data_IF_749920525846
#
_entry.id   IF_749920525846
#
_cell.length_a   1.000
_cell.length_b   1.000
_cell.length_c   1.000
_cell.angle_alpha   90.00
_cell.angle_beta   90.00
_cell.angle_gamma   90.00
#
_symmetry.space_group_name_H-M   'P 1'
#
loop_
_entity.id
_entity.type
_entity.pdbx_description
1 polymer ?
#
# COMPACT_ATOMS: atom_id res chain seq x y z
N UNK A 1 24.47 16.24 -11.81
CA UNK A 1 23.23 16.25 -11.10
C UNK A 1 24.03 15.65 -9.73
N UNK A 2 24.44 16.51 -8.51
CA UNK A 2 24.98 16.16 -7.57
C UNK A 2 24.05 16.00 -6.23
N UNK A 3 23.00 14.91 -6.35
CA UNK A 3 22.16 14.37 -5.36
C UNK A 3 23.30 13.64 -4.22
N UNK A 4 23.20 13.63 -3.03
CA UNK A 4 23.71 12.57 -2.17
C UNK A 4 22.52 11.46 -2.43
N UNK A 5 23.76 10.21 -2.63
CA UNK A 5 23.00 8.97 -1.99
C UNK A 5 23.71 8.05 -1.74
N UNK A 6 23.22 6.84 -1.53
CA UNK A 6 23.86 5.73 -0.66
C UNK A 6 23.33 4.40 -1.70
N UNK A 7 24.21 3.94 -1.91
CA UNK A 7 24.19 2.84 -3.30
C UNK A 7 24.52 1.73 -2.02
N UNK A 8 23.65 1.00 -1.26
CA UNK A 8 23.91 -0.53 -0.79
C UNK A 8 24.06 -2.00 -1.47
N UNK A 9 24.60 -2.39 -2.44
CA UNK A 9 24.52 -3.75 -3.21
C UNK A 9 24.90 -4.61 -2.20
N UNK A 10 24.59 -5.58 -1.68
CA UNK A 10 25.05 -6.62 -1.00
C UNK A 10 25.06 -7.84 -1.76
N UNK A 11 26.09 -8.27 -2.05
CA UNK A 11 26.13 -9.91 -3.23
C UNK A 11 25.15 -10.52 -2.64
N UNK A 12 24.24 -10.67 -2.51
CA UNK A 12 23.29 -11.48 -2.14
C UNK A 12 23.12 -12.59 -3.30
N UNK A 13 24.47 -13.59 -3.48
CA UNK A 13 24.18 -14.51 -4.26
C UNK A 13 23.33 -15.68 -4.06
N UNK A 14 22.11 -15.52 -3.06
CA UNK A 14 21.48 -16.50 -2.97
C UNK A 14 20.50 -15.76 -3.96
N UNK A 15 20.59 -15.87 -5.32
CA UNK A 15 19.57 -16.42 -6.20
C UNK A 15 18.11 -17.05 -6.08
N UNK A 16 18.30 -17.70 -5.25
CA UNK A 16 17.29 -18.68 -4.67
C UNK A 16 16.73 -17.85 -3.95
N UNK A 17 15.08 -17.87 -3.81
CA UNK A 17 14.29 -17.96 -2.79
C UNK A 17 14.31 -18.88 -1.71
N UNK A 18 15.07 -19.08 -0.79
CA UNK A 18 15.40 -19.98 0.00
C UNK A 18 14.67 -20.16 1.24
N UNK A 19 13.60 -19.00 1.49
CA UNK A 19 12.71 -19.01 2.66
C UNK A 19 11.85 -20.15 2.85
N UNK A 20 11.85 -21.31 3.48
CA UNK A 20 10.73 -22.49 3.19
C UNK A 20 9.73 -21.98 3.70
N UNK A 21 9.12 -20.82 4.86
CA UNK A 21 8.06 -20.14 4.89
C UNK A 21 8.04 -18.81 4.10
N UNK A 22 6.84 -18.11 4.64
CA UNK A 22 6.75 -16.46 4.01
C UNK A 22 7.08 -15.74 5.21
N UNK A 23 6.76 -15.95 6.61
CA UNK A 23 7.75 -15.16 8.03
C UNK A 23 8.98 -14.89 7.52
N UNK A 24 9.93 -15.43 6.76
CA UNK A 24 11.34 -15.68 7.03
C UNK A 24 11.54 -14.18 5.54
N UNK A 25 10.86 -14.46 4.98
CA UNK A 25 11.24 -13.50 3.60
C UNK A 25 10.62 -12.42 4.10
N UNK A 26 9.23 -12.28 4.86
CA UNK A 26 8.65 -11.16 4.99
C UNK A 26 9.42 -10.16 6.03
N UNK A 27 9.90 -11.22 6.98
CA UNK A 27 11.30 -10.32 7.96
C UNK A 27 12.40 -9.40 7.00
N UNK A 28 13.04 -10.54 6.09
CA UNK A 28 14.16 -9.99 5.63
C UNK A 28 13.70 -8.49 4.51
N UNK A 29 12.35 -8.46 4.15
CA UNK A 29 12.01 -7.57 2.96
C UNK A 29 11.93 -5.59 4.34
N UNK A 30 11.66 -6.48 5.38
CA UNK A 30 10.89 -5.42 6.58
C UNK A 30 12.55 -5.10 6.76
N UNK A 31 13.35 -6.07 7.22
CA UNK A 31 14.72 -5.59 7.57
C UNK A 31 15.39 -4.44 6.54
N UNK A 32 15.05 -4.77 5.03
CA UNK A 32 15.82 -4.30 4.17
C UNK A 32 15.26 -2.89 3.75
N UNK A 33 13.84 -2.51 4.13
CA UNK A 33 13.36 -1.88 4.12
C UNK A 33 13.86 -0.62 5.32
N UNK A 34 13.68 -0.70 6.33
CA UNK A 34 14.27 -0.21 7.44
C UNK A 34 15.41 -0.02 7.51
N UNK A 35 16.45 -0.77 6.71
CA UNK A 35 18.10 -0.28 6.43
C UNK A 35 18.04 1.14 5.20
N UNK A 36 16.85 1.09 4.24
CA UNK A 36 17.01 2.32 3.38
C UNK A 36 16.60 3.55 4.06
N UNK A 37 15.41 3.40 5.11
CA UNK A 37 15.14 4.33 6.29
C UNK A 37 16.53 4.98 7.28
N UNK A 38 17.43 4.28 7.74
CA UNK A 38 18.57 4.29 8.38
C UNK A 38 18.54 6.19 8.43
N UNK A 39 19.20 6.31 6.99
CA UNK A 39 19.90 7.72 7.01
C UNK A 39 19.01 8.70 7.35
N UNK A 40 17.58 8.61 7.71
CA UNK A 40 16.90 9.28 8.19
C UNK A 40 16.61 9.37 10.05
N UNK A 41 16.83 8.09 10.23
CA UNK A 41 16.37 7.28 11.47
C UNK A 41 17.25 7.20 12.30
N UNK A 42 18.74 7.04 12.04
CA UNK A 42 19.96 6.30 12.80
C UNK A 42 20.26 7.67 14.15
N UNK A 43 20.70 7.05 14.98
CA UNK A 43 21.13 7.84 16.57
C UNK A 43 22.44 8.24 15.67
N UNK A 44 23.33 7.28 15.10
CA UNK A 44 24.55 7.68 14.41
C UNK A 44 24.60 8.58 13.47
N UNK A 45 25.18 10.07 14.16
CA UNK A 45 25.53 10.98 13.23
C UNK A 45 26.23 10.74 11.54
N UNK A 46 27.32 9.34 11.67
CA UNK A 46 28.04 9.00 10.44
C UNK A 46 27.15 8.13 9.28
N UNK A 47 25.92 8.35 10.25
CA UNK A 47 24.88 7.23 8.93
C UNK A 47 23.74 8.19 8.71
N UNK A 48 23.10 9.54 9.50
CA UNK A 48 22.46 9.90 9.26
C UNK A 48 22.38 11.23 8.57
N UNK A 49 21.69 11.47 7.03
CA UNK A 49 22.06 12.42 6.50
C UNK A 49 22.36 13.92 7.08
N UNK A 50 23.04 14.97 6.56
CA UNK A 50 22.82 16.26 7.00
C UNK A 50 21.33 16.55 6.67
N UNK A 51 20.85 17.28 7.10
CA UNK A 51 19.87 18.40 7.44
C UNK A 51 18.49 17.54 7.01
N UNK A 52 18.51 15.82 7.57
CA UNK A 52 17.37 14.78 7.58
C UNK A 52 16.71 15.55 8.39
N UNK A 53 16.10 16.56 9.22
CA UNK A 53 14.70 17.10 9.74
C UNK A 53 14.30 18.01 8.37
N UNK A 54 15.37 18.25 7.41
CA UNK A 54 14.90 19.14 6.02
C UNK A 54 13.87 18.62 4.90
N UNK A 55 13.90 17.25 4.87
CA UNK A 55 13.18 16.48 4.26
C UNK A 55 11.51 16.29 4.72
N UNK A 56 10.73 16.28 3.63
CA UNK A 56 9.47 16.61 4.58
C UNK A 56 8.05 15.19 3.69
N UNK A 57 8.77 14.77 2.65
CA UNK A 57 8.17 13.67 2.16
C UNK A 57 9.26 12.72 1.70
N UNK A 58 8.56 10.73 1.76
CA UNK A 58 9.97 9.99 1.33
C UNK A 58 8.96 9.40 0.44
N UNK A 59 9.99 8.82 -0.20
CA UNK A 59 8.65 8.13 -1.60
C UNK A 59 9.60 6.82 -1.63
N UNK A 60 9.28 5.45 -1.43
CA UNK A 60 9.44 4.24 -1.98
C UNK A 60 9.07 3.46 -2.86
N UNK A 61 10.13 3.14 -4.21
CA UNK A 61 9.96 2.70 -5.22
C UNK A 61 10.05 1.39 -4.77
N UNK A 62 9.62 0.66 -5.45
CA UNK A 62 9.33 -1.36 -5.58
C UNK A 62 10.44 -1.10 -7.08
N UNK A 63 10.73 -2.70 -7.49
CA UNK A 63 11.44 -2.87 -9.20
C UNK A 63 10.38 -2.36 -10.34
N UNK A 64 9.56 -1.29 -9.79
CA UNK A 64 8.70 -0.96 -10.95
C UNK A 64 8.97 0.15 -11.72
N UNK A 65 8.45 -0.08 -12.88
CA UNK A 65 8.22 0.81 -14.27
C UNK A 65 7.58 1.96 -13.67
N UNK A 66 7.94 3.30 -13.63
CA UNK A 66 7.29 4.88 -13.61
C UNK A 66 8.06 5.60 -14.44
N UNK A 67 7.02 6.94 -14.25
CA UNK A 67 6.84 8.09 -15.31
C UNK A 67 7.54 9.00 -13.74
N UNK A 68 8.37 10.41 -14.13
CA UNK A 68 8.69 11.13 -13.12
C UNK A 68 6.98 12.21 -12.80
N UNK A 69 6.53 12.43 -13.75
CA UNK A 69 4.96 12.89 -13.60
C UNK A 69 4.15 12.32 -12.78
N UNK A 70 4.36 10.44 -12.84
CA UNK A 70 3.53 9.62 -11.62
C UNK A 70 3.82 10.40 -10.15
N UNK A 71 5.18 10.18 -10.25
CA UNK A 71 5.69 10.51 -8.91
C UNK A 71 5.72 11.84 -8.17
N UNK A 72 5.45 13.12 -9.14
CA UNK A 72 5.01 14.09 -9.10
C UNK A 72 3.57 14.33 -8.70
N UNK A 73 2.71 14.07 -9.00
CA UNK A 73 1.32 13.19 -9.05
C UNK A 73 0.90 12.77 -7.57
N UNK A 74 1.96 11.56 -7.15
CA UNK A 74 1.52 11.22 -6.21
C UNK A 74 2.04 12.17 -5.05
N UNK A 75 3.14 12.70 -5.29
CA UNK A 75 3.74 13.56 -4.06
C UNK A 75 2.47 14.75 -4.27
N UNK A 76 2.05 15.47 -4.92
CA UNK A 76 0.68 16.05 -4.83
C UNK A 76 -0.52 15.69 -4.70
N UNK A 77 -0.61 14.32 -4.51
CA UNK A 77 -2.25 13.80 -4.15
C UNK A 77 -2.87 14.70 -3.13
N UNK A 78 -3.87 14.60 -3.41
CA UNK A 78 -5.01 15.41 -2.57
C UNK A 78 -6.41 14.55 -2.62
N UNK A 79 -7.04 14.52 -1.41
CA UNK A 79 -8.40 14.63 -1.63
C UNK A 79 -9.53 15.59 -2.38
N UNK A 80 -10.18 15.40 -2.68
CA UNK A 80 -11.61 16.57 -3.26
C UNK A 80 -11.71 16.93 -1.70
N UNK A 81 -11.99 18.71 -1.71
CA UNK A 81 -12.58 19.23 -0.86
C UNK A 81 -12.14 19.64 0.56
N UNK A 82 -10.99 19.11 0.34
CA UNK A 82 -10.19 19.70 1.81
C UNK A 82 -8.88 20.61 1.26
N UNK A 83 -9.60 22.09 1.26
CA UNK A 83 -9.08 23.26 1.06
C UNK A 83 -8.17 24.26 1.64
N UNK A 84 -8.63 23.46 2.91
CA UNK A 84 -8.25 23.76 4.50
C UNK A 84 -7.21 22.99 4.70
N UNK A 85 -7.46 21.67 4.72
CA UNK A 85 -5.78 21.27 4.96
C UNK A 85 -4.70 20.72 3.82
N UNK A 86 -3.85 21.70 3.64
CA UNK A 86 -2.91 21.63 2.35
C UNK A 86 -2.54 20.03 2.67
N UNK A 87 -2.42 19.42 1.85
CA UNK A 87 -1.38 18.31 1.42
C UNK A 87 -1.08 17.15 2.40
N UNK A 88 -1.73 16.69 3.54
CA UNK A 88 -1.28 16.03 4.44
C UNK A 88 -2.16 14.06 4.90
N UNK A 89 -1.82 13.79 3.16
CA UNK A 89 -2.43 12.24 3.53
C UNK A 89 -0.86 11.38 5.33
N UNK A 90 -1.28 10.60 5.76
CA UNK A 90 -0.51 9.56 6.55
C UNK A 90 0.60 8.40 5.38
N UNK A 91 -0.23 8.33 4.21
CA UNK A 91 -0.21 7.49 3.51
C UNK A 91 -0.62 7.90 1.86
N UNK A 92 0.31 7.78 0.72
CA UNK A 92 -0.15 7.76 -0.45
C UNK A 92 0.36 6.80 -1.92
N UNK A 93 -0.01 6.41 -1.69
CA UNK A 93 0.24 5.02 -2.82
C UNK A 93 -0.48 5.38 -4.67
N UNK A 94 0.70 4.89 -5.55
CA UNK A 94 0.07 4.30 -6.56
C UNK A 94 -1.19 3.21 -6.57
N UNK A 95 -1.34 2.76 -8.02
CA UNK A 95 -2.01 1.63 -8.50
C UNK A 95 -0.59 1.10 -9.42
N UNK A 96 -0.55 -0.67 -9.11
CA UNK A 96 0.33 -1.40 -9.35
C UNK A 96 -0.13 -2.50 -10.74
N UNK A 97 -0.31 -2.46 -11.75
CA UNK A 97 -1.20 -3.43 -12.56
C UNK A 97 0.20 -4.36 -13.19
N UNK A 98 -0.47 -5.91 -13.37
CA UNK A 98 0.30 -6.86 -13.93
C UNK A 98 -0.77 -7.18 -14.89
N UNK A 99 -0.47 -8.70 -15.21
CA UNK A 99 -1.15 -9.23 -16.19
C UNK A 99 -2.78 -9.80 -15.95
N UNK A 100 -2.91 -9.72 -14.29
CA UNK A 100 -4.42 -10.65 -14.01
C UNK A 100 -5.11 -8.92 -13.30
N UNK A 101 -4.29 -7.74 -13.80
CA UNK A 101 -4.80 -6.55 -13.30
C UNK A 101 -4.19 -5.84 -12.12
N UNK A 102 -5.02 -5.28 -11.14
CA UNK A 102 -4.49 -4.41 -10.13
C UNK A 102 -3.24 -5.99 -9.42
N UNK A 103 -2.03 -5.39 -9.39
CA UNK A 103 -1.03 -6.45 -8.15
C UNK A 103 -1.18 -6.36 -6.45
N UNK A 104 -0.11 -6.95 -6.32
CA UNK A 104 -0.51 -6.89 -4.91
C UNK A 104 -1.84 -6.64 -4.14
N UNK A 105 -2.81 -6.83 -4.22
CA UNK A 105 -4.00 -7.19 -3.70
C UNK A 105 -4.40 -7.80 -1.76
N UNK A 106 -2.92 -8.69 -1.83
CA UNK A 106 -3.01 -8.64 -0.36
C UNK A 106 -2.39 -7.53 0.60
N UNK A 107 -1.84 -6.53 -0.15
CA UNK A 107 -1.59 -5.53 0.98
C UNK A 107 -2.75 -4.57 0.77
N UNK A 108 -3.04 -4.26 -0.27
CA UNK A 108 -4.22 -3.16 -0.34
C UNK A 108 -5.65 -3.36 0.28
N UNK A 109 -5.81 -3.09 0.71
CA UNK A 109 -7.24 -2.55 1.50
C UNK A 109 -8.44 -1.69 1.20
N UNK A 110 -9.64 -1.75 0.71
CA UNK A 110 -10.53 -0.74 0.43
C UNK A 110 -10.42 0.24 1.64
N UNK A 111 -11.83 1.11 1.06
CA UNK A 111 -11.91 1.75 2.75
C UNK A 111 -12.80 1.03 3.66
N UNK A 112 -13.60 -0.28 3.18
CA UNK A 112 -13.89 -0.43 4.70
C UNK A 112 -12.85 -1.65 5.21
N UNK A 113 -11.83 -1.89 4.87
CA UNK A 113 -10.75 -2.46 5.27
C UNK A 113 -10.86 -3.70 4.60
N UNK A 114 -11.59 -4.17 3.52
CA UNK A 114 -11.45 -5.48 2.74
C UNK A 114 -10.67 -5.63 1.77
N UNK A 115 -10.38 -6.76 1.57
CA UNK A 115 -8.98 -6.96 0.48
C UNK A 115 -9.43 -6.27 -0.69
N UNK A 116 -8.58 -5.82 -1.33
CA UNK A 116 -9.10 -5.23 -2.85
C UNK A 116 -8.72 -6.17 -4.04
N UNK A 117 -10.03 -6.45 -4.95
CA UNK A 117 -9.82 -7.06 -6.23
C UNK A 117 -8.67 -6.64 -7.45
N UNK A 118 -8.01 -8.01 -7.99
CA UNK A 118 -7.17 -7.91 -9.31
C UNK A 118 -7.60 -6.90 -9.74
N UNK A 119 -9.00 -7.85 -10.30
CA UNK A 119 -10.05 -7.29 -11.24
C UNK A 119 -11.14 -6.27 -11.24
N UNK A 120 -11.15 -5.31 -11.99
CA UNK A 120 -12.07 -3.96 -12.33
C UNK A 120 -13.73 -4.85 -11.50
N UNK A 121 -13.97 -3.75 -10.01
CA UNK A 121 -13.77 -2.74 -10.24
C UNK A 121 -12.59 -2.37 -8.81
N UNK A 122 -11.71 -3.76 -8.35
CA UNK A 122 -10.96 -3.44 -7.77
C UNK A 122 -11.52 -3.02 -6.42
N UNK A 123 -12.18 -2.55 -5.96
CA UNK A 123 -12.82 -1.60 -4.51
C UNK A 123 -14.20 -2.56 -4.52
N UNK A 124 -14.75 -2.63 -3.12
CA UNK A 124 -16.29 -3.29 -3.51
C UNK A 124 -17.03 -2.20 -2.79
N UNK A 125 -16.49 -0.92 -2.27
CA UNK A 125 -17.40 0.63 -2.32
C UNK A 125 -17.56 1.53 -3.21
N UNK A 126 -19.27 1.68 -3.66
CA UNK A 126 -19.43 2.11 -4.88
C UNK A 126 -18.90 3.36 -5.17
N UNK A 127 -19.06 3.89 -3.95
CA UNK A 127 -18.15 5.58 -4.16
C UNK A 127 -16.71 5.43 -4.39
N UNK A 128 -15.93 4.48 -4.11
CA UNK A 128 -14.59 4.62 -4.26
C UNK A 128 -14.47 4.06 -5.90
N UNK A 129 -15.43 2.93 -6.50
CA UNK A 129 -15.37 2.79 -7.57
C UNK A 129 -15.80 4.08 -8.41
N UNK A 130 -16.48 4.82 -8.33
CA UNK A 130 -17.02 6.09 -9.09
C UNK A 130 -15.65 6.88 -8.78
N UNK A 131 -14.38 6.78 -7.88
CA UNK A 131 -13.51 7.68 -7.70
C UNK A 131 -12.45 7.05 -8.78
N UNK A 132 -12.37 6.04 -8.97
CA UNK A 132 -10.89 5.23 -9.56
C UNK A 132 -12.11 5.47 -11.32
N UNK A 133 -13.18 5.39 -11.23
CA UNK A 133 -13.74 5.35 -13.17
C UNK A 133 -12.94 7.11 -13.32
N UNK A 134 -12.87 8.00 -12.58
CA UNK A 134 -12.86 9.51 -12.80
C UNK A 134 -11.28 9.95 -12.58
N UNK A 135 -10.49 8.64 -12.29
CA UNK A 135 -9.63 8.74 -11.73
C UNK A 135 -8.73 9.93 -10.74
N UNK A 136 -9.76 10.30 -9.82
CA UNK A 136 -9.70 10.58 -8.71
C UNK A 136 -9.06 9.78 -7.36
N UNK A 137 -8.46 10.88 -6.48
CA UNK A 137 -7.73 9.86 -5.35
C UNK A 137 -8.81 9.52 -4.68
N UNK A 138 -8.46 8.15 -3.68
CA UNK A 138 -9.76 7.85 -3.09
C UNK A 138 -9.16 7.01 -1.70
N UNK A 139 -10.32 7.00 -0.68
CA UNK A 139 -9.44 6.77 0.54
C UNK A 139 -9.48 5.18 0.60
N UNK A 140 -8.75 4.36 1.45
CA UNK A 140 -8.06 3.48 1.03
C UNK A 140 -7.78 3.06 2.92
N UNK A 141 -8.02 1.55 3.67
CA UNK A 141 -7.67 1.14 4.77
C UNK A 141 -6.03 1.01 5.08
N UNK A 142 -5.74 0.45 3.42
CA UNK A 142 -3.58 0.21 3.80
C UNK A 142 -4.01 0.32 2.26
N UNK A 143 -2.21 0.63 2.28
CA UNK A 143 -1.83 0.57 0.46
C UNK A 143 -0.59 0.16 0.84
N UNK A 144 0.12 0.37 -0.68
CA UNK A 144 1.72 -0.05 -1.14
C UNK A 144 1.79 -0.04 -2.48
N UNK A 145 1.63 -0.90 -3.05
CA UNK A 145 1.38 -1.01 -4.49
C UNK A 145 2.32 -0.38 -5.46
N UNK A 146 3.18 -0.90 -5.36
CA UNK A 146 4.41 -0.78 -6.02
C UNK A 146 5.23 0.72 -5.77
N UNK A 147 5.12 1.72 -5.18
CA UNK A 147 4.85 2.94 -5.36
C UNK A 147 4.28 3.57 -4.06
N UNK A 148 5.18 4.17 -3.20
CA UNK A 148 4.41 4.85 -1.67
C UNK A 148 4.86 6.23 -1.28
N UNK A 149 4.10 7.42 -1.11
CA UNK A 149 4.77 8.13 -0.15
C UNK A 149 3.98 8.38 0.71
N UNK A 150 4.79 9.02 1.75
CA UNK A 150 4.14 9.67 3.62
C UNK A 150 5.21 10.59 3.57
N UNK A 151 4.70 11.50 4.79
CA UNK A 151 5.77 12.55 5.80
C UNK A 151 7.22 12.02 6.15
N UNK A 152 7.82 12.71 6.16
CA UNK A 152 8.92 12.39 6.96
C UNK A 152 8.83 12.79 8.12
N UNK A 153 7.51 13.29 8.41
CA UNK A 153 7.41 13.94 10.06
C UNK A 153 6.27 12.66 10.77
N UNK A 154 5.82 11.29 10.14
CA UNK A 154 6.01 10.49 10.44
C UNK A 154 6.66 9.40 11.42
N UNK A 155 8.20 9.92 11.30
CA UNK A 155 9.60 9.67 11.81
C UNK A 155 10.63 10.69 12.93
N UNK A 156 10.17 11.70 13.03
CA UNK A 156 10.95 12.91 13.65
C UNK A 156 10.96 12.57 14.91
N UNK A 157 11.84 12.46 15.95
CA UNK A 157 11.92 12.64 17.62
C UNK A 157 11.98 11.59 18.05
N UNK A 158 12.49 10.32 17.73
CA UNK A 158 12.67 9.03 18.72
C UNK A 158 13.41 9.01 19.55
N UNK A 159 12.90 9.66 20.54
CA UNK A 159 13.06 9.18 22.23
C UNK A 159 12.45 9.58 23.04
N UNK A 160 11.81 8.26 23.20
CA UNK A 160 11.30 7.28 24.16
C UNK A 160 9.56 7.67 23.87
N UNK A 161 8.98 5.96 23.56
CA UNK A 161 7.81 5.60 24.86
C UNK A 161 7.60 4.10 24.62
N UNK A 162 6.81 3.35 25.32
CA UNK A 162 6.63 2.00 25.65
C UNK A 162 5.49 1.89 25.15
N UNK A 163 5.30 0.08 24.66
CA UNK A 163 5.25 -0.78 23.96
C UNK A 163 4.34 -0.47 22.55
N UNK A 164 4.66 0.35 21.75
CA UNK A 164 4.89 -0.30 20.18
C UNK A 164 6.09 0.50 19.62
N UNK A 165 6.89 -0.07 19.39
CA UNK A 165 8.54 0.57 18.83
C UNK A 165 8.54 1.51 17.98
N UNK A 166 8.41 2.70 18.33
CA UNK A 166 8.85 3.90 17.75
C UNK A 166 10.40 4.11 17.27
N UNK A 167 10.87 4.51 16.24
CA UNK A 167 10.10 5.09 15.23
C UNK A 167 9.11 3.27 14.39
N UNK A 168 8.63 3.96 13.09
CA UNK A 168 7.55 3.27 12.75
C UNK A 168 8.64 2.20 12.25
N UNK A 169 8.47 0.77 12.07
CA UNK A 169 9.56 -0.29 11.34
C UNK A 169 8.66 -1.14 10.92
N UNK A 170 9.00 -1.40 9.68
CA UNK A 170 8.62 -2.86 8.83
C UNK A 170 8.94 -3.95 9.90
N UNK A 171 8.01 -4.53 9.74
CA UNK A 171 8.22 -5.96 10.96
C UNK A 171 7.18 -7.11 9.92
N UNK A 172 7.42 -8.50 10.50
CA UNK A 172 6.73 -9.50 10.55
C UNK A 172 5.77 -9.76 11.09
N UNK A 173 4.65 -10.44 11.05
CA UNK A 173 3.38 -10.37 11.85
C UNK A 173 3.86 -10.85 13.13
N UNK A 174 5.06 -12.06 13.49
CA UNK A 174 5.62 -12.97 14.26
C UNK A 174 4.19 -13.58 14.58
N UNK A 175 3.21 -14.02 13.62
CA UNK A 175 1.92 -15.13 14.15
C UNK A 175 2.00 -15.89 12.92
N UNK A 176 1.99 -17.38 13.10
CA UNK A 176 2.21 -18.26 12.30
C UNK A 176 1.17 -18.63 11.41
N UNK A 177 0.07 -18.62 11.94
CA UNK A 177 -1.50 -18.59 11.28
C UNK A 177 -1.76 -17.52 10.86
N UNK A 178 -0.64 -16.32 10.60
CA UNK A 178 -1.44 -15.25 10.11
C UNK A 178 -0.16 -14.04 9.81
N UNK A 179 0.06 -14.44 8.45
CA UNK A 179 1.08 -13.83 7.77
C UNK A 179 0.80 -12.23 6.49
N UNK A 180 1.04 -11.41 7.12
CA UNK A 180 1.12 -10.14 6.37
C UNK A 180 2.17 -9.64 5.47
N UNK A 181 2.04 -9.06 4.68
CA UNK A 181 3.35 -8.54 3.83
C UNK A 181 3.62 -6.97 5.02
N UNK A 182 5.40 -6.96 5.30
CA UNK A 182 5.72 -5.60 6.21
C UNK A 182 5.12 -4.81 5.28
N UNK A 183 4.78 -4.35 4.29
CA UNK A 183 3.87 -3.23 3.54
C UNK A 183 2.93 -2.84 4.10
N UNK A 184 1.65 -4.14 4.02
CA UNK A 184 0.40 -4.37 5.08
C UNK A 184 1.36 -3.54 6.27
N UNK A 185 1.42 -4.08 7.26
CA UNK A 185 1.73 -4.07 8.65
C UNK A 185 2.30 -2.68 8.46
N UNK A 186 2.63 -1.76 7.83
CA UNK A 186 3.59 -0.38 8.02
C UNK A 186 1.79 0.63 7.85
N UNK A 187 0.91 -0.21 6.94
CA UNK A 187 -0.50 0.46 6.96
C UNK A 187 -1.52 0.48 8.21
N UNK A 188 -1.39 -0.91 8.72
CA UNK A 188 -1.89 -1.12 9.35
C UNK A 188 -1.69 -0.83 11.16
N UNK A 189 -0.53 -0.70 11.20
CA UNK A 189 0.01 0.17 12.19
C UNK A 189 -0.25 1.66 12.44
N UNK A 190 -0.08 2.36 11.27
CA UNK A 190 -1.18 3.72 11.37
C UNK A 190 -2.11 3.82 11.81
N UNK A 191 -2.97 2.69 11.77
CA UNK A 191 -4.37 2.62 12.13
C UNK A 191 -4.10 3.03 13.62
N UNK A 192 -3.12 1.88 14.25
CA UNK A 192 -2.96 1.35 15.27
C UNK A 192 -2.13 3.28 16.49
N UNK A 193 -1.64 3.33 15.59
CA UNK A 193 -1.10 4.80 15.76
C UNK A 193 -2.37 5.82 16.39
N UNK A 194 -2.73 6.08 15.24
CA UNK A 194 -4.13 7.20 15.20
C UNK A 194 -5.49 6.15 15.86
N UNK A 195 -5.28 5.53 16.41
CA UNK A 195 -6.41 5.17 17.27
C UNK A 195 -7.64 5.47 17.50
N UNK A 196 -7.75 7.32 17.44
CA UNK A 196 -8.83 7.89 18.07
C UNK A 196 -9.74 8.38 16.40
N UNK A 197 -10.88 7.97 16.82
CA UNK A 197 -12.06 8.05 15.28
C UNK A 197 -12.55 9.55 15.35
N UNK A 198 -11.76 10.35 15.87
CA UNK A 198 -11.74 11.97 15.47
C UNK A 198 -10.24 12.34 14.02
N UNK A 199 -9.90 11.39 14.40
CA UNK A 199 -8.54 11.36 13.28
C UNK A 199 -8.05 9.94 12.94
N UNK A 200 -8.74 9.50 12.27
CA UNK A 200 -8.03 8.26 11.68
C UNK A 200 -7.22 8.34 10.59
N UNK A 201 -6.36 7.36 10.35
CA UNK A 201 -4.95 7.56 9.33
C UNK A 201 -5.51 8.37 7.65
N UNK A 202 -4.96 9.12 7.11
CA UNK A 202 -5.25 9.40 6.06
C UNK A 202 -4.25 8.67 4.70
N UNK A 203 -5.32 7.27 4.57
CA UNK A 203 -4.06 6.69 3.72
C UNK A 203 -5.03 6.61 2.55
N UNK A 204 -4.37 6.95 0.97
CA UNK A 204 -5.25 7.54 0.10
C UNK A 204 -4.61 6.74 -1.06
N UNK A 205 -5.46 6.07 -1.87
CA UNK A 205 -4.61 5.70 -3.40
C UNK A 205 -5.15 6.50 -4.56
N UNK A 206 -4.19 6.81 -5.42
CA UNK A 206 -4.26 7.61 -6.22
C UNK A 206 -4.24 7.20 -7.74
N UNK A 207 -5.77 6.63 -8.38
CA UNK A 207 -5.53 5.58 -9.43
C UNK A 207 -5.12 6.20 -11.08
N UNK A 208 -4.45 8.21 -10.91
CA UNK A 208 -3.83 8.56 -11.82
C UNK A 208 -2.17 8.01 -11.69
N UNK A 209 -1.95 7.77 -10.75
CA UNK A 209 -0.42 7.14 -10.63
C UNK A 209 -0.60 5.42 -10.68
N UNK A 210 -0.42 5.56 -11.71
CA UNK A 210 -0.31 3.37 -12.55
C UNK A 210 1.51 3.44 -12.61
N UNK A 211 1.52 2.39 -12.00
CA UNK A 211 2.73 1.73 -12.06
C UNK A 211 2.94 0.07 -12.72
N UNK A 212 3.64 -0.46 -13.59
CA UNK A 212 4.06 -2.09 -12.74
C UNK A 212 5.66 -2.63 -13.42
N UNK A 213 5.51 -3.72 -13.00
CA UNK A 213 6.49 -4.37 -12.85
C UNK A 213 7.39 -4.69 -14.34
N UNK A 214 6.58 -4.66 -15.60
CA UNK A 214 6.66 -5.25 -16.59
C UNK A 214 6.28 -3.70 -17.68
N UNK A 215 7.17 -3.83 -18.76
CA UNK A 215 7.00 -2.86 -19.83
C UNK A 215 5.80 -2.93 -20.30
N UNK A 216 5.64 -3.83 -20.61
CA UNK A 216 3.77 -4.16 -21.50
C UNK A 216 2.90 -3.58 -20.75
N UNK A 217 2.54 -4.27 -19.56
CA UNK A 217 1.38 -3.57 -18.59
C UNK A 217 1.75 -2.68 -18.34
N UNK A 218 3.00 -1.68 -18.18
CA UNK A 218 2.99 -0.37 -17.76
C UNK A 218 2.54 0.45 -18.93
N UNK A 219 2.90 0.25 -20.46
CA UNK A 219 2.66 1.06 -21.85
C UNK A 219 0.65 0.39 -21.96
N UNK A 220 0.16 -0.79 -21.61
CA UNK A 220 -0.86 -0.81 -21.76
C UNK A 220 -1.83 0.00 -20.73
N UNK A 221 -1.54 0.15 -19.55
CA UNK A 221 -2.03 1.19 -18.57
C UNK A 221 -2.23 2.56 -18.31
N UNK A 222 -0.97 3.08 -19.08
CA UNK A 222 -0.55 4.24 -19.06
C UNK A 222 -0.75 4.92 -20.49
N UNK A 223 -0.75 4.08 -21.86
CA UNK A 223 -1.18 4.72 -23.02
C UNK A 223 -2.11 4.14 -23.24
N UNK A 224 -2.75 2.70 -23.54
CA UNK A 224 -3.80 2.37 -24.25
C UNK A 224 -5.03 2.36 -23.67
N UNK A 225 -5.05 2.14 -22.29
CA UNK A 225 -6.11 2.32 -21.23
C UNK A 225 -6.54 3.60 -20.94
N UNK A 226 -5.65 4.90 -21.91
CA UNK A 226 -6.21 5.98 -21.64
C UNK A 226 -6.25 6.99 -22.63
N UNK A 227 -6.55 6.37 -23.91
CA UNK A 227 -6.81 6.91 -24.93
C UNK A 227 -8.70 6.70 -24.69
N UNK A 228 -9.05 8.12 -25.10
CA UNK A 228 -10.57 8.44 -24.60
C UNK A 228 -11.76 7.89 -25.35
N UNK A 229 -11.57 7.20 -26.71
CA UNK A 229 -12.21 6.63 -27.35
C UNK A 229 -12.51 4.59 -26.01
N UNK A 230 -10.67 4.56 -25.81
CA UNK A 230 -11.07 3.03 -25.17
C UNK A 230 -11.97 2.97 -23.68
N UNK A 231 -11.33 4.44 -23.04
CA UNK A 231 -11.84 4.25 -21.51
C UNK A 231 -13.54 4.80 -21.87
N UNK A 232 -14.11 5.75 -23.21
CA UNK A 232 -15.90 5.51 -22.85
C UNK A 232 -15.98 4.57 -23.19
N UNK A 233 -15.34 3.45 -24.30
CA UNK A 233 -15.67 2.23 -24.52
C UNK A 233 -15.90 1.40 -23.06
N UNK A 234 -15.12 1.47 -22.50
CA UNK A 234 -14.63 0.46 -21.03
C UNK A 234 -15.70 1.37 -20.24
N UNK A 235 -16.23 2.79 -20.14
CA UNK A 235 -16.78 2.94 -18.88
C UNK A 235 -18.22 2.50 -19.21
N UNK A 236 -18.53 2.58 -20.13
CA UNK A 236 -19.65 1.62 -21.35
C UNK A 236 -20.18 -0.12 -20.58
N UNK A 237 -18.90 -0.86 -20.87
CA UNK A 237 -19.12 -2.42 -20.93
C UNK A 237 -18.49 -2.74 -19.84
N UNK A 238 -17.40 -2.17 -19.20
CA UNK A 238 -17.26 -2.26 -17.71
C UNK A 238 -18.44 -2.58 -16.49
N UNK A 239 -19.58 -2.66 -16.79
CA UNK A 239 -20.84 -2.42 -16.28
C UNK A 239 -20.80 -3.78 -16.15
N UNK A 240 -20.31 -5.00 -17.07
CA UNK A 240 -20.51 -6.07 -17.18
C UNK A 240 -20.42 -7.20 -16.66
N UNK A 241 -21.37 -8.07 -15.84
CA UNK A 241 -21.63 -9.21 -14.35
C UNK A 241 -20.70 -9.99 -15.29
N UNK A 242 -19.50 -10.51 -15.90
CA UNK A 242 -19.05 -11.88 -16.03
C UNK A 242 -17.76 -11.50 -15.14
N UNK A 243 -17.20 -10.02 -15.15
CA UNK A 243 -15.62 -10.22 -13.73
C UNK A 243 -16.43 -10.46 -12.46
N UNK A 244 -17.54 -10.12 -11.86
CA UNK A 244 -17.66 -10.36 -10.85
C UNK A 244 -17.70 -11.30 -10.25
N UNK A 245 -18.50 -12.35 -10.74
CA UNK A 245 -18.27 -13.98 -10.68
C UNK A 245 -17.15 -14.52 -10.69
N UNK A 246 -15.73 -13.91 -11.54
CA UNK A 246 -14.13 -14.34 -11.61
C UNK A 246 -13.78 -13.65 -10.12
N UNK A 247 -14.10 -12.94 -10.10
CA UNK A 247 -13.77 -11.79 -8.62
C UNK A 247 -14.23 -12.99 -7.47
N UNK A 248 -15.78 -13.11 -7.53
CA UNK A 248 -16.32 -14.35 -6.51
C UNK A 248 -15.17 -15.09 -5.82
N UNK A 249 -14.83 -16.02 -7.38
CA UNK A 249 -14.16 -17.13 -7.02
C UNK A 249 -12.76 -16.90 -6.67
N UNK A 250 -12.19 -15.85 -7.31
CA UNK A 250 -10.95 -15.49 -6.90
C UNK A 250 -10.85 -15.00 -4.98
N UNK A 251 -11.88 -14.50 -5.08
CA UNK A 251 -11.96 -14.51 -3.23
C UNK A 251 -12.24 -15.16 -2.40
N UNK A 252 -13.17 -16.15 -2.69
CA UNK A 252 -13.40 -17.51 -2.23
C UNK A 252 -12.60 -18.13 -2.24
N UNK A 253 -11.63 -18.30 -3.00
CA UNK A 253 -10.08 -19.01 -2.83
C UNK A 253 -8.90 -18.18 -2.12
N UNK A 254 -9.17 -16.81 -2.26
CA UNK A 254 -7.83 -15.58 -1.97
C UNK A 254 -8.62 -15.62 0.17
N UNK A 255 -9.48 -14.98 0.20
CA UNK A 255 -10.18 -14.85 1.55
C UNK A 255 -9.87 -15.74 2.73
N UNK A 256 -9.66 -16.92 2.45
CA UNK A 256 -8.98 -17.91 3.73
C UNK A 256 -8.44 -17.88 4.28
N UNK A 257 -7.05 -16.90 3.86
CA UNK A 257 -5.63 -16.65 4.10
C UNK A 257 -6.19 -15.49 5.18
N UNK A 258 -6.87 -14.62 4.77
CA UNK A 258 -7.03 -13.04 5.02
C UNK A 258 -7.86 -12.67 6.71
N UNK A 259 -7.99 -13.48 7.38
CA UNK A 259 -8.99 -13.35 8.52
C UNK A 259 -8.49 -13.16 9.69
N UNK A 260 -6.87 -12.68 9.61
CA UNK A 260 -6.35 -12.69 11.46
C UNK A 260 -5.79 -11.27 11.76
N UNK A 261 -6.54 -10.06 10.75
CA UNK A 261 -6.06 -8.66 11.73
C UNK A 261 -6.92 -7.64 10.78
N UNK A 262 -8.45 -7.58 11.12
CA UNK A 262 -9.31 -6.36 10.89
C UNK A 262 -9.48 -5.32 11.73
N UNK A 263 -9.45 -5.87 13.30
CA UNK A 263 -9.88 -4.88 14.07
C UNK A 263 -9.15 -3.71 14.41
N UNK A 264 -8.22 -3.26 14.07
CA UNK A 264 -7.63 -1.88 13.44
C UNK A 264 -8.26 -0.61 12.63
N UNK A 265 -8.51 -1.88 11.77
CA UNK A 265 -8.71 -1.10 9.86
C UNK A 265 -10.53 -0.83 10.45
N UNK A 266 -11.31 -1.30 11.06
CA UNK A 266 -12.65 -0.90 11.47
C UNK A 266 -12.84 0.56 12.22
N UNK A 267 -11.35 0.77 12.60
CA UNK A 267 -11.59 2.14 13.30
C UNK A 267 -11.30 3.11 12.67
N UNK A 268 -12.52 4.00 12.65
CA UNK A 268 -13.06 5.43 12.04
C UNK A 268 -13.16 4.73 10.30
N UNK A 269 -13.94 3.36 9.74
CA UNK A 269 -14.27 3.04 8.65
C UNK A 269 -15.69 3.75 8.69
N UNK A 270 -15.95 4.31 7.35
CA UNK A 270 -17.42 4.95 6.87
C UNK A 270 -18.38 4.03 7.22
N UNK A 271 -19.74 4.75 7.96
CA UNK A 271 -20.50 3.65 8.91
C UNK A 271 -21.37 3.19 7.85
N UNK A 272 -20.93 3.27 6.48
CA UNK A 272 -21.91 2.69 5.39
C UNK A 272 -20.91 0.85 5.35
N UNK A 273 -19.70 0.94 5.57
CA UNK A 273 -18.86 -0.40 5.72
C UNK A 273 -19.30 -1.24 6.30
N UNK A 274 -19.77 -2.27 6.17
CA UNK A 274 -20.00 -3.93 6.93
C UNK A 274 -19.25 -3.79 7.86
N UNK A 275 -19.59 -4.79 8.95
CA UNK A 275 -18.64 -5.42 10.22
C UNK A 275 -17.58 -5.75 9.61
N UNK A 276 -16.37 -6.21 9.58
CA UNK A 276 -15.11 -6.69 9.17
C UNK A 276 -15.30 -8.15 10.21
N UNK A 277 -14.99 -9.22 9.89
CA UNK A 277 -15.09 -10.56 10.50
C UNK A 277 -14.06 -10.31 11.53
N UNK A 278 -14.44 -11.29 12.64
CA UNK A 278 -13.56 -11.28 13.81
C UNK A 278 -12.11 -11.96 13.44
N UNK A 279 -10.86 -11.49 14.15
CA UNK A 279 -9.62 -12.20 13.38
C UNK A 279 -9.90 -13.77 13.89
N UNK A 280 -10.19 -14.17 13.30
CA UNK A 280 -9.93 -16.12 13.30
C UNK A 280 -8.15 -16.89 13.02
N UNK A 281 -7.67 -17.28 14.42
CA UNK A 281 -6.54 -18.49 13.84
C UNK A 281 -6.60 -19.08 12.85
N UNK A 282 -6.02 -19.26 11.70
CA UNK A 282 -5.99 -20.10 10.75
C UNK A 282 -4.66 -20.61 10.30
N UNK A 283 -4.00 -21.64 10.69
CA UNK A 283 -2.70 -22.26 10.50
C UNK A 283 -2.66 -22.71 8.91
N UNK A 284 -1.41 -22.48 8.12
CA UNK A 284 -0.76 -22.14 6.89
C UNK A 284 -1.21 -24.03 6.65
N UNK A 285 -1.68 -24.75 7.24
CA UNK A 285 -1.97 -25.85 6.52
C UNK A 285 -3.47 -26.50 7.19
N UNK A 286 -4.08 -25.66 7.39
CA UNK A 286 -5.85 -26.07 7.34
C UNK A 286 -6.54 -26.13 6.38
N UNK A 287 -6.09 -27.83 5.89
CA UNK A 287 -6.93 -27.86 4.80
C UNK A 287 -8.39 -28.11 5.46
N UNK A 288 -9.60 -26.75 4.83
CA UNK A 288 -10.80 -27.08 4.91
C UNK A 288 -12.18 -27.04 3.88
#
# INVERSE_FOLDING_TARGET
MGVPHRILCEDDDNRWWPYPTSPERIQYLADARNRVLEPLQSDNATIRLPSYDSYTKIVFLNDIRFSFQSIVRLLATRLDGDASKPGEYDLACGMDFGAAGLYDTWVARDVCGTPMRAFWPFVKDELSVQRIMEEKPLEVATCWNGVVAFPSDTFPGSRQSPPIELPLKFRSSALDACDHSESFLFGYDLHRLYHSESRPPRIIMNPSVRVAYQENWFRWHNGVLRMPIIRWWLNLWSRGVPLVFVNWLWEAGSTRRDHCTWSALQIGAPARCPKLPEARQRGWGASG
#
